data_IF_931201586915
#
_entry.id   IF_931201586915
#
_cell.length_a   1.000
_cell.length_b   1.000
_cell.length_c   1.000
_cell.angle_alpha   90.00
_cell.angle_beta   90.00
_cell.angle_gamma   90.00
#
_symmetry.space_group_name_H-M   'P 1'
#
loop_
_entity.id
_entity.type
_entity.pdbx_description
1 polymer ?
#
# COMPACT_ATOMS: atom_id res chain seq x y z
N UNK A 1 -10.87 24.97 12.08
CA UNK A 1 -9.32 25.24 11.52
C UNK A 1 -9.16 26.34 11.30
N UNK A 2 -8.49 27.34 11.79
CA UNK A 2 -7.78 28.50 11.32
C UNK A 2 -6.70 28.50 10.36
N UNK A 3 -7.15 28.62 8.95
CA UNK A 3 -5.90 29.24 8.25
C UNK A 3 -5.64 30.53 8.10
N UNK A 4 -4.39 31.18 7.76
CA UNK A 4 -4.16 31.98 7.76
C UNK A 4 -4.21 32.50 6.02
N UNK A 5 -4.84 33.59 5.40
CA UNK A 5 -4.62 34.08 4.58
C UNK A 5 -3.32 33.58 3.36
N UNK A 6 -3.97 33.07 2.38
CA UNK A 6 -2.16 32.94 1.22
C UNK A 6 -2.05 33.73 0.63
N UNK A 7 -0.58 34.43 0.71
CA UNK A 7 0.38 35.20 0.61
C UNK A 7 0.63 35.09 -1.20
N UNK A 8 0.67 36.24 -2.43
CA UNK A 8 0.94 36.26 -3.45
C UNK A 8 1.35 37.11 -3.91
N UNK A 9 2.49 37.08 -5.63
CA UNK A 9 2.84 37.90 -6.13
C UNK A 9 1.95 39.38 -5.91
N UNK A 10 2.61 40.30 -5.74
CA UNK A 10 2.37 42.00 -5.51
C UNK A 10 0.82 42.17 -4.25
N UNK A 11 1.13 41.29 -3.17
CA UNK A 11 0.53 41.29 -1.90
C UNK A 11 1.46 42.21 -1.41
N UNK A 12 0.98 43.02 -0.24
CA UNK A 12 2.01 44.15 0.72
C UNK A 12 2.81 43.59 1.74
N UNK A 13 4.34 44.26 1.49
CA UNK A 13 4.84 43.88 2.95
C UNK A 13 4.85 44.95 3.52
N UNK A 14 5.67 44.98 4.87
CA UNK A 14 6.19 46.04 5.87
C UNK A 14 7.37 46.02 5.64
N UNK A 15 8.15 47.31 5.91
CA UNK A 15 9.46 47.39 5.62
C UNK A 15 9.57 48.11 7.23
N UNK A 16 10.85 47.82 7.93
CA UNK A 16 11.00 47.93 9.35
C UNK A 16 11.54 49.60 9.23
N UNK A 17 12.29 49.70 7.39
CA UNK A 17 12.94 51.32 7.87
C UNK A 17 11.88 52.55 7.60
N UNK A 18 11.89 53.27 8.72
CA UNK A 18 10.92 54.62 8.33
C UNK A 18 11.10 55.43 6.84
N UNK A 19 9.93 55.80 6.75
CA UNK A 19 9.70 56.07 4.86
C UNK A 19 10.06 54.90 3.87
N UNK A 20 10.30 54.09 4.14
CA UNK A 20 10.22 52.60 3.21
C UNK A 20 9.01 52.51 2.50
N UNK A 21 7.85 52.45 3.09
CA UNK A 21 6.39 51.95 2.53
C UNK A 21 6.48 50.95 3.08
N UNK A 22 5.08 50.05 1.65
CA UNK A 22 4.80 49.51 1.90
C UNK A 22 5.67 48.19 0.93
N UNK A 23 6.56 47.63 0.63
CA UNK A 23 7.11 46.72 -0.79
C UNK A 23 5.75 45.54 -0.82
N UNK A 24 5.49 45.42 -2.48
CA UNK A 24 4.74 43.94 -2.67
C UNK A 24 5.88 42.95 -3.31
N UNK A 25 4.96 41.63 -2.84
CA UNK A 25 5.74 40.85 -3.19
C UNK A 25 6.49 40.56 -4.99
N UNK A 26 7.85 40.21 -5.06
CA UNK A 26 8.13 40.33 -6.24
C UNK A 26 7.76 39.57 -7.36
N UNK A 27 8.33 38.18 -6.76
CA UNK A 27 7.51 37.36 -7.88
C UNK A 27 6.91 35.85 -6.61
N UNK A 28 6.38 34.59 -7.15
CA UNK A 28 6.03 33.33 -6.85
C UNK A 28 5.95 31.81 -7.61
N UNK A 29 5.63 31.85 -7.24
CA UNK A 29 5.30 30.25 -8.05
C UNK A 29 4.94 30.54 -9.70
N UNK A 30 5.79 29.46 -10.37
CA UNK A 30 5.68 29.50 -11.83
C UNK A 30 4.72 29.17 -12.40
N UNK A 31 3.70 28.37 -11.96
CA UNK A 31 2.66 27.46 -12.35
C UNK A 31 1.53 27.52 -11.29
N UNK A 32 1.23 27.91 -10.10
CA UNK A 32 0.55 27.47 -9.08
C UNK A 32 0.04 28.93 -8.84
N UNK A 33 -1.30 29.46 -8.80
CA UNK A 33 -1.51 30.81 -8.87
C UNK A 33 -3.05 30.88 -7.96
N UNK A 34 -3.06 31.56 -6.94
CA UNK A 34 -4.08 32.01 -5.99
C UNK A 34 -4.74 33.28 -6.63
N UNK A 35 -6.19 32.96 -6.96
CA UNK A 35 -6.94 34.35 -7.43
C UNK A 35 -5.96 34.39 -8.23
N UNK A 36 -5.61 33.62 -9.10
CA UNK A 36 -5.24 34.42 -10.87
C UNK A 36 -3.45 34.85 -10.13
N UNK A 37 -2.87 34.73 -9.11
CA UNK A 37 -1.72 35.49 -9.07
C UNK A 37 -0.67 34.18 -8.64
N UNK A 38 0.25 34.79 -9.23
CA UNK A 38 1.13 33.39 -8.64
C UNK A 38 1.29 33.26 -7.15
N UNK A 39 1.47 32.50 -6.51
CA UNK A 39 1.39 31.90 -4.95
C UNK A 39 2.84 32.59 -4.25
N UNK A 40 2.76 32.65 -3.54
CA UNK A 40 4.06 33.99 -3.03
C UNK A 40 4.54 31.96 -1.75
N UNK A 41 5.64 31.96 -1.68
CA UNK A 41 6.51 30.68 -1.16
C UNK A 41 7.87 31.15 -0.84
N UNK A 42 8.47 30.47 0.00
CA UNK A 42 9.48 30.23 0.87
C UNK A 42 10.66 30.63 -0.21
N UNK A 43 11.33 31.55 0.60
CA UNK A 43 12.48 31.98 -0.33
C UNK A 43 11.75 32.79 -1.49
N UNK A 44 10.69 33.19 -2.09
CA UNK A 44 10.41 33.66 -3.15
C UNK A 44 10.78 35.40 -2.81
N UNK A 45 11.03 36.20 -3.69
CA UNK A 45 11.73 37.71 -3.53
C UNK A 45 10.73 38.87 -2.94
N UNK A 46 10.79 39.47 -2.66
CA UNK A 46 10.14 40.65 -2.53
C UNK A 46 10.69 42.02 -2.35
N UNK A 47 10.15 43.01 -3.15
CA UNK A 47 10.75 44.79 -3.60
C UNK A 47 11.93 44.46 -2.06
N UNK A 48 12.89 45.28 -2.91
CA UNK A 48 14.09 45.63 -2.04
C UNK A 48 14.88 44.74 -1.75
N UNK A 49 15.30 43.43 -2.47
CA UNK A 49 16.23 42.66 -2.30
C UNK A 49 16.01 41.84 -1.44
N UNK A 50 14.57 41.78 -0.63
CA UNK A 50 14.48 40.70 0.68
C UNK A 50 13.64 39.87 0.06
N UNK A 51 13.58 38.32 1.03
CA UNK A 51 13.13 37.57 0.50
C UNK A 51 12.29 36.83 1.60
N UNK A 52 11.37 36.42 0.86
CA UNK A 52 10.82 35.29 2.41
C UNK A 52 11.03 34.44 3.47
N UNK A 53 11.37 34.98 4.36
CA UNK A 53 12.77 34.37 5.57
C UNK A 53 11.91 33.21 6.53
N UNK A 54 10.35 33.15 6.85
CA UNK A 54 10.02 32.21 7.88
C UNK A 54 8.33 32.02 7.86
N UNK A 55 7.82 31.90 9.25
CA UNK A 55 6.50 32.27 9.56
C UNK A 55 5.89 31.55 8.33
N UNK A 56 6.10 30.93 7.45
CA UNK A 56 5.56 30.33 6.43
C UNK A 56 4.87 28.98 6.86
N UNK A 57 4.14 28.29 6.11
CA UNK A 57 3.53 27.51 6.57
C UNK A 57 4.03 25.90 6.83
N UNK A 58 4.32 24.96 7.75
CA UNK A 58 4.64 23.89 8.16
C UNK A 58 4.41 22.56 7.54
N UNK A 59 3.14 23.15 6.59
CA UNK A 59 2.62 21.83 6.44
C UNK A 59 2.17 21.61 4.81
N UNK A 60 1.66 22.72 4.10
CA UNK A 60 1.53 23.11 2.75
C UNK A 60 2.77 23.58 2.66
N UNK A 61 2.94 22.76 1.03
CA UNK A 61 4.03 22.92 0.29
C UNK A 61 3.96 23.24 -1.13
N UNK A 62 4.41 24.25 -1.86
CA UNK A 62 3.82 24.46 -3.45
C UNK A 62 5.07 24.48 -3.90
N UNK A 63 5.08 23.99 -4.76
CA UNK A 63 6.36 23.03 -5.97
C UNK A 63 7.50 23.32 -4.83
N UNK A 64 7.24 21.98 -3.93
CA UNK A 64 8.70 21.65 -3.30
C UNK A 64 8.88 22.92 -1.69
N UNK A 65 8.11 24.04 -1.84
CA UNK A 65 8.80 25.10 -1.14
C UNK A 65 7.63 25.33 -0.25
N UNK A 66 7.93 25.15 1.36
CA UNK A 66 6.73 26.11 2.04
C UNK A 66 5.68 27.32 1.36
N UNK A 67 4.77 27.21 1.85
CA UNK A 67 3.60 28.16 1.26
C UNK A 67 3.51 29.48 2.25
N UNK A 68 3.54 30.56 1.33
CA UNK A 68 3.79 32.01 2.32
C UNK A 68 2.00 32.17 2.42
N UNK A 69 2.23 32.87 3.86
CA UNK A 69 0.67 33.44 4.51
C UNK A 69 0.88 34.83 4.57
N UNK A 70 -0.43 35.49 5.24
CA UNK A 70 0.01 36.38 5.64
C UNK A 70 0.59 36.18 7.35
N UNK A 71 1.69 37.72 7.47
CA UNK A 71 2.75 37.36 8.59
C UNK A 71 3.87 36.21 8.69
N UNK A 72 4.12 35.62 7.45
CA UNK A 72 5.37 35.36 7.41
C UNK A 72 6.49 36.27 7.09
N UNK A 73 7.31 35.83 7.71
CA UNK A 73 8.38 36.76 7.76
C UNK A 73 9.21 37.05 6.29
N UNK A 74 9.92 37.93 6.09
CA UNK A 74 11.37 38.67 5.53
C UNK A 74 12.23 38.83 5.95
N UNK A 75 13.33 38.73 5.28
CA UNK A 75 14.88 38.74 5.48
C UNK A 75 15.25 40.01 6.46
N UNK A 76 14.81 41.39 6.11
CA UNK A 76 14.61 42.38 6.32
C UNK A 76 13.91 42.73 7.64
N UNK A 77 13.40 41.44 8.30
CA UNK A 77 12.61 41.53 10.03
C UNK A 77 11.41 42.44 9.53
N UNK A 78 10.83 42.55 8.05
CA UNK A 78 9.20 42.65 7.67
C UNK A 78 8.19 41.54 7.54
N UNK A 79 7.32 41.62 7.61
CA UNK A 79 6.34 40.73 6.99
C UNK A 79 4.94 40.86 6.12
N UNK A 80 4.36 39.94 5.76
CA UNK A 80 3.68 40.33 4.88
C UNK A 80 2.38 40.37 5.18
N UNK A 81 1.74 41.56 5.00
CA UNK A 81 0.78 42.32 5.41
C UNK A 81 -0.38 41.98 4.56
N UNK A 82 -0.42 41.84 3.12
CA UNK A 82 -1.78 41.15 2.55
C UNK A 82 -1.73 40.00 2.39
N UNK A 83 -2.93 39.73 1.29
CA UNK A 83 -3.21 37.67 1.28
C UNK A 83 -4.52 37.55 0.53
N UNK A 84 -4.72 36.37 -0.32
CA UNK A 84 -5.99 36.22 -0.54
C UNK A 84 -7.34 36.23 0.59
N UNK A 85 -8.36 36.67 0.17
CA UNK A 85 -9.65 37.12 1.02
C UNK A 85 -10.04 35.59 0.89
N UNK A 86 -9.76 34.97 0.35
CA UNK A 86 -11.10 33.13 0.46
C UNK A 86 -9.84 32.26 0.13
N UNK A 87 -8.71 32.18 0.10
CA UNK A 87 -7.89 31.12 0.18
C UNK A 87 -7.17 31.31 1.51
N UNK A 88 -7.65 30.05 2.28
CA UNK A 88 -6.72 30.11 3.71
C UNK A 88 -6.24 29.08 3.61
N UNK A 89 -4.22 29.12 4.37
CA UNK A 89 -3.75 28.19 4.24
C UNK A 89 -3.86 27.31 5.88
N UNK A 90 -4.22 26.11 6.00
CA UNK A 90 -3.79 25.53 7.26
C UNK A 90 -2.35 25.29 7.42
N UNK A 91 -1.45 25.30 9.20
CA UNK A 91 -0.94 24.53 9.63
C UNK A 91 -1.39 23.50 10.56
N UNK A 92 -2.32 22.75 10.65
CA UNK A 92 -2.78 21.87 11.14
C UNK A 92 -3.03 20.23 10.72
N UNK A 93 -2.15 19.52 11.03
CA UNK A 93 -2.18 18.05 10.00
C UNK A 93 -3.20 17.28 11.31
N UNK A 94 -4.91 17.56 10.78
CA UNK A 94 -5.77 15.86 11.38
C UNK A 94 -5.18 14.99 10.18
N UNK A 95 -4.73 14.15 10.87
CA UNK A 95 -4.64 12.48 10.55
C UNK A 95 -5.99 11.66 10.50
N UNK A 96 -6.59 11.48 9.07
CA UNK A 96 -7.70 10.85 9.43
C UNK A 96 -7.35 9.10 9.73
N UNK A 97 -8.24 8.79 10.65
CA UNK A 97 -7.78 7.00 11.13
C UNK A 97 -8.00 6.24 9.84
N UNK A 98 -6.72 5.77 9.71
CA UNK A 98 -6.34 4.79 8.34
C UNK A 98 -6.54 3.33 8.61
N UNK A 99 -7.18 2.99 8.28
CA UNK A 99 -7.00 1.13 8.33
C UNK A 99 -6.52 0.67 7.45
N UNK A 100 -5.08 0.17 7.46
CA UNK A 100 -5.07 -0.63 6.36
C UNK A 100 -5.83 -1.45 6.21
N UNK A 101 -5.97 -1.66 4.02
CA UNK A 101 -6.65 -3.04 4.14
C UNK A 101 -5.76 -4.15 3.94
N UNK A 102 -6.31 -5.39 4.67
CA UNK A 102 -5.99 -6.87 4.59
C UNK A 102 -5.14 -7.30 3.82
N UNK A 103 -3.66 -7.36 3.88
CA UNK A 103 -3.09 -7.81 2.80
C UNK A 103 -3.87 -8.73 1.87
N UNK A 104 -3.77 -8.91 0.48
CA UNK A 104 -4.65 -9.59 0.00
C UNK A 104 -3.78 -11.19 0.19
N UNK A 105 -4.65 -12.09 0.65
CA UNK A 105 -3.99 -13.42 0.71
C UNK A 105 -4.05 -13.94 -0.77
N UNK A 106 -2.91 -13.61 -1.68
CA UNK A 106 -2.95 -14.53 -2.73
C UNK A 106 -1.88 -15.71 -2.05
N UNK A 107 -2.48 -16.36 -1.44
CA UNK A 107 -1.59 -17.57 -0.94
C UNK A 107 -1.39 -18.19 -2.36
N UNK A 108 -0.06 -18.46 -2.81
CA UNK A 108 0.81 -19.60 -3.64
C UNK A 108 0.22 -20.87 -3.06
N UNK A 109 -1.52 -21.46 -4.08
CA UNK A 109 -1.30 -22.48 -3.81
C UNK A 109 -1.15 -23.09 -5.05
N UNK A 110 -0.87 -24.79 -4.85
CA UNK A 110 -0.97 -25.46 -6.30
C UNK A 110 -1.56 -26.33 -5.72
N UNK A 111 -2.23 -27.06 -6.56
CA UNK A 111 -3.25 -28.04 -6.76
C UNK A 111 -3.57 -29.33 -7.63
N UNK A 112 -3.58 -30.15 -7.71
CA UNK A 112 -3.69 -31.64 -8.45
C UNK A 112 -4.59 -32.33 -8.07
N UNK A 113 -5.29 -32.45 -9.68
CA UNK A 113 -6.78 -33.10 -9.78
C UNK A 113 -6.51 -34.41 -10.57
N UNK A 114 -6.84 -35.37 -10.15
CA UNK A 114 -6.81 -36.80 -10.77
C UNK A 114 -8.19 -37.11 -11.30
N UNK A 115 -8.21 -36.96 -13.20
CA UNK A 115 -9.14 -36.88 -13.54
C UNK A 115 -9.78 -38.19 -13.69
N UNK A 116 -9.84 -38.77 -12.87
CA UNK A 116 -10.42 -40.23 -12.81
C UNK A 116 -11.85 -40.01 -12.36
N UNK A 117 -12.70 -41.48 -12.89
CA UNK A 117 -13.99 -41.62 -12.81
C UNK A 117 -14.04 -42.15 -11.15
N UNK A 118 -13.24 -42.63 -10.52
CA UNK A 118 -12.73 -43.38 -9.27
C UNK A 118 -12.64 -42.23 -8.34
N UNK A 119 -12.68 -43.14 -6.83
CA UNK A 119 -12.44 -42.28 -6.06
C UNK A 119 -11.69 -42.26 -5.22
N UNK A 120 -10.98 -41.52 -5.23
CA UNK A 120 -9.27 -40.92 -4.44
C UNK A 120 -9.55 -40.64 -3.04
N UNK A 121 -10.66 -40.02 -2.65
CA UNK A 121 -10.97 -39.48 -1.62
C UNK A 121 -10.15 -40.02 -0.17
N UNK A 122 -9.25 -39.22 0.21
CA UNK A 122 -8.62 -40.05 1.37
C UNK A 122 -7.17 -40.40 1.16
N UNK A 123 -6.74 -40.61 0.15
CA UNK A 123 -5.51 -40.99 -0.58
C UNK A 123 -4.61 -39.93 0.00
N UNK A 124 -3.14 -40.18 0.22
CA UNK A 124 -1.93 -39.23 0.25
C UNK A 124 -1.61 -38.88 -1.01
N UNK A 125 -1.07 -37.77 -0.76
CA UNK A 125 -0.36 -36.94 -2.07
C UNK A 125 0.59 -35.83 -1.09
N UNK A 126 2.11 -36.40 -1.63
CA UNK A 126 3.18 -35.82 -1.11
C UNK A 126 3.70 -35.12 -2.32
N UNK A 127 3.77 -33.85 -1.92
CA UNK A 127 4.60 -32.69 -2.80
C UNK A 127 6.15 -32.44 -2.68
N UNK A 128 6.85 -32.12 -3.38
CA UNK A 128 8.55 -32.53 -3.43
C UNK A 128 9.13 -31.18 -3.76
N UNK A 129 9.53 -29.88 -3.07
CA UNK A 129 9.85 -28.79 -3.83
C UNK A 129 11.03 -28.67 -4.04
N UNK A 130 11.38 -27.26 -4.91
CA UNK A 130 13.35 -27.81 -5.03
C UNK A 130 14.09 -26.67 -3.70
N UNK A 131 13.37 -26.40 -2.93
CA UNK A 131 14.32 -26.06 -1.43
C UNK A 131 14.64 -27.45 -0.84
N UNK A 132 13.98 -28.50 -1.15
CA UNK A 132 13.58 -30.32 -0.62
C UNK A 132 12.81 -30.17 0.51
N UNK A 133 11.94 -29.37 0.54
CA UNK A 133 10.70 -29.55 1.49
C UNK A 133 9.64 -30.22 1.10
N UNK A 134 8.64 -30.72 2.08
CA UNK A 134 8.05 -31.53 1.44
C UNK A 134 6.61 -30.96 2.31
N UNK A 135 5.46 -31.43 1.61
CA UNK A 135 4.17 -30.86 1.85
C UNK A 135 3.25 -32.44 1.35
N UNK A 136 2.44 -32.68 2.52
CA UNK A 136 1.36 -33.82 2.26
C UNK A 136 -0.11 -33.30 2.51
N UNK A 137 -0.99 -33.66 1.78
CA UNK A 137 -2.06 -33.55 1.19
C UNK A 137 -2.85 -34.38 1.45
N UNK A 138 -4.41 -34.76 1.53
CA UNK A 138 -5.42 -36.19 1.12
C UNK A 138 -6.61 -35.41 0.05
N UNK A 139 -6.51 -36.11 -0.74
CA UNK A 139 -7.43 -35.99 -1.87
C UNK A 139 -9.11 -36.13 -1.17
N UNK A 140 -9.47 -34.89 -1.77
CA UNK A 140 -11.11 -34.66 -1.62
C UNK A 140 -12.13 -35.78 -2.22
N UNK A 141 -13.52 -35.30 -2.06
CA UNK A 141 -14.16 -35.97 -3.01
C UNK A 141 -14.04 -35.39 -4.54
N UNK A 142 -13.58 -34.89 -4.55
CA UNK A 142 -13.66 -33.91 -6.13
C UNK A 142 -12.32 -34.75 -6.63
N UNK A 143 -11.57 -35.46 -6.00
CA UNK A 143 -10.32 -35.72 -6.23
C UNK A 143 -8.92 -34.95 -6.53
N UNK A 144 -8.99 -34.00 -5.24
CA UNK A 144 -8.82 -32.48 -5.69
C UNK A 144 -8.17 -32.54 -4.40
N UNK A 145 -6.28 -32.14 -4.20
CA UNK A 145 -5.48 -31.68 -3.24
C UNK A 145 -5.10 -30.15 -3.76
N UNK A 146 -5.09 -29.20 -2.58
CA UNK A 146 -4.33 -28.15 -2.43
C UNK A 146 -3.39 -28.23 -1.58
N UNK A 147 -2.21 -27.47 -1.76
CA UNK A 147 -1.74 -27.11 -0.70
C UNK A 147 -0.71 -25.54 -0.98
N UNK A 148 -1.31 -25.38 0.21
CA UNK A 148 -0.83 -23.44 0.59
C UNK A 148 0.93 -23.58 0.23
N UNK A 149 1.68 -23.00 -0.38
CA UNK A 149 3.16 -22.09 -0.81
C UNK A 149 3.82 -21.38 -0.16
N UNK A 150 3.85 -21.12 0.94
CA UNK A 150 3.99 -19.83 1.44
C UNK A 150 5.75 -19.44 1.04
N UNK A 151 6.57 -20.21 0.73
CA UNK A 151 8.26 -19.81 0.36
C UNK A 151 8.11 -19.68 -1.53
N UNK A 152 7.35 -19.61 -2.09
CA UNK A 152 7.16 -19.55 -3.56
C UNK A 152 8.29 -20.28 -4.47
N UNK A 153 8.22 -21.71 -3.33
CA UNK A 153 9.62 -22.62 -3.90
C UNK A 153 8.58 -23.76 -5.22
N UNK A 154 9.33 -24.23 -6.29
CA UNK A 154 9.02 -24.87 -7.32
C UNK A 154 8.46 -25.99 -6.73
N UNK A 155 7.45 -26.61 -7.04
CA UNK A 155 7.06 -27.89 -6.57
C UNK A 155 7.90 -29.04 -7.80
N UNK A 156 8.67 -29.94 -7.61
CA UNK A 156 9.49 -30.45 -8.59
C UNK A 156 9.03 -31.64 -8.82
N UNK A 157 8.19 -32.13 -8.06
CA UNK A 157 7.73 -34.09 -7.58
C UNK A 157 6.66 -34.42 -6.96
N UNK A 158 5.75 -34.81 -7.54
CA UNK A 158 4.18 -35.22 -6.64
C UNK A 158 4.13 -37.08 -6.22
N UNK A 159 4.01 -37.50 -5.59
CA UNK A 159 4.42 -39.02 -5.38
C UNK A 159 2.57 -38.82 -4.25
N UNK A 160 2.12 -40.20 -5.17
CA UNK A 160 0.70 -40.89 -4.73
C UNK A 160 1.05 -42.02 -3.87
N UNK A 161 1.12 -42.13 -2.83
CA UNK A 161 1.88 -43.31 -2.21
C UNK A 161 0.07 -44.13 -1.85
N UNK A 162 0.57 -45.54 -2.72
CA UNK A 162 -0.65 -46.35 -2.46
C UNK A 162 -1.03 -46.79 -1.10
N UNK A 163 -2.02 -46.30 -0.39
CA UNK A 163 -2.51 -47.03 1.27
C UNK A 163 -2.54 -48.19 0.92
N UNK A 164 -1.60 -48.64 2.05
CA UNK A 164 -1.96 -50.27 2.67
C UNK A 164 -3.28 -50.59 2.86
N UNK A 165 -3.36 -51.15 1.87
CA UNK A 165 -4.95 -52.15 1.51
C UNK A 165 -4.00 -53.40 2.58
N UNK A 166 -4.39 -53.96 3.56
CA UNK A 166 -3.80 -55.05 4.50
C UNK A 166 -4.06 -56.02 3.57
N UNK A 167 -3.22 -56.75 3.36
CA UNK A 167 -2.95 -58.08 2.87
C UNK A 167 -4.31 -58.62 2.35
N UNK A 168 -4.74 -58.53 1.35
CA UNK A 168 -5.65 -58.73 0.81
C UNK A 168 -6.02 -60.06 0.29
N UNK A 169 -6.62 -61.08 0.99
CA UNK A 169 -6.39 -62.44 0.45
C UNK A 169 -6.47 -62.65 -0.88
N UNK A 170 -5.75 -63.49 -1.22
CA UNK A 170 -5.37 -63.73 -2.50
C UNK A 170 -6.89 -64.11 -3.32
N UNK A 171 -6.68 -64.16 -4.63
CA UNK A 171 -8.05 -64.59 -5.44
C UNK A 171 -7.93 -65.96 -5.33
N UNK A 172 -7.42 -66.48 -5.28
CA UNK A 172 -7.58 -68.23 -4.89
C UNK A 172 -8.16 -67.98 -3.61
N UNK A 173 -7.55 -67.41 -2.17
CA UNK A 173 -8.90 -67.81 -0.83
C UNK A 173 -10.13 -67.39 -1.44
N UNK A 174 -10.65 -66.46 -1.93
CA UNK A 174 -11.53 -65.86 -2.51
C UNK A 174 -12.31 -67.16 -2.80
N UNK A 175 -11.99 -67.43 -4.20
CA UNK A 175 -12.54 -68.78 -4.71
C UNK A 175 -12.80 -70.00 -3.85
N UNK A 176 -11.90 -69.42 -3.22
CA UNK A 176 -11.72 -71.37 -2.35
C UNK A 176 -12.83 -71.30 -1.17
N UNK A 177 -12.95 -69.88 -0.80
CA UNK A 177 -13.64 -69.65 0.10
C UNK A 177 -15.44 -69.69 -0.64
N UNK A 178 -15.82 -68.93 -1.61
CA UNK A 178 -16.56 -69.29 -2.34
C UNK A 178 -17.02 -70.86 -2.85
N UNK A 179 -16.14 -71.50 -3.18
CA UNK A 179 -16.24 -72.72 -3.71
C UNK A 179 -16.48 -73.76 -2.27
N UNK A 180 -16.19 -73.57 -1.11
CA UNK A 180 -16.33 -74.12 -0.05
C UNK A 180 -17.34 -73.96 0.94
N UNK A 181 -18.34 -72.71 0.59
CA UNK A 181 -19.82 -72.31 1.34
C UNK A 181 -19.69 -71.78 2.82
N UNK A 182 -18.26 -71.62 3.22
CA UNK A 182 -17.87 -70.85 4.62
C UNK A 182 -18.27 -69.35 4.26
N UNK A 183 -19.58 -69.16 4.73
CA UNK A 183 -19.64 -67.40 4.70
C UNK A 183 -19.95 -67.14 6.06
N UNK A 184 -18.99 -66.62 6.72
CA UNK A 184 -19.00 -66.07 8.48
C UNK A 184 -19.53 -64.70 7.84
N UNK A 185 -20.52 -64.07 8.11
CA UNK A 185 -21.06 -62.85 8.19
C UNK A 185 -20.72 -61.79 9.19
#
# INVERSE_FOLDING_TARGET
MSGKPAARQSDLTTCPVPGHGTPPIQSGSPDVQVNSLPAARFGDPANCGQTISGAYSATVFINGKNAATLGSTLSHGGVIVGGSGNVLIGDTVVAAPFIAPAPLDIGKWIGFQIPAAERYTGWQCIAHFDDGSTLTGTFNSDNLVTFTNPSGSTCTRVDIPVPNVGEQPSVTDRLLSIITGNSQG
#
